data_IF_051923603344
#
_entry.id   IF_051923603344
#
_cell.length_a   1.000
_cell.length_b   1.000
_cell.length_c   1.000
_cell.angle_alpha   90.00
_cell.angle_beta   90.00
_cell.angle_gamma   90.00
#
_symmetry.space_group_name_H-M   'P 1'
#
loop_
_entity.id
_entity.type
_entity.pdbx_description
1 polymer ?
#
# COMPACT_ATOMS: atom_id res chain seq x y z
N UNK A 1 -15.15 -2.47 50.97
CA UNK A 1 -13.43 -2.45 50.92
C UNK A 1 -13.03 -1.54 49.83
N UNK A 2 -12.67 -0.54 49.43
CA UNK A 2 -11.88 0.33 48.10
C UNK A 2 -10.53 -0.30 48.04
N UNK A 3 -10.41 -1.23 46.71
CA UNK A 3 -9.59 -1.29 45.80
C UNK A 3 -8.40 -0.52 45.92
N UNK A 4 -6.96 -0.54 46.35
CA UNK A 4 -5.71 0.44 46.35
C UNK A 4 -5.70 0.32 44.56
N UNK A 5 -5.56 1.52 44.48
CA UNK A 5 -4.98 1.64 42.81
C UNK A 5 -3.72 0.41 42.82
N UNK A 6 -3.13 0.03 41.78
CA UNK A 6 -2.23 -0.50 41.17
C UNK A 6 -1.44 0.09 41.07
N UNK A 7 0.09 0.23 42.07
CA UNK A 7 1.06 1.14 42.13
C UNK A 7 1.80 0.61 40.57
N UNK A 8 1.55 1.58 39.36
CA UNK A 8 2.22 1.38 38.76
C UNK A 8 4.11 1.39 38.95
N UNK A 9 4.17 0.11 38.58
CA UNK A 9 5.93 -0.27 38.20
C UNK A 9 6.95 0.92 37.46
N UNK A 10 8.08 1.90 38.18
CA UNK A 10 8.77 2.34 37.32
C UNK A 10 9.16 1.83 36.32
N UNK A 11 9.00 0.56 36.06
CA UNK A 11 9.23 0.11 34.53
C UNK A 11 8.03 0.51 33.70
N UNK A 12 7.00 0.92 34.15
CA UNK A 12 5.87 0.67 33.47
C UNK A 12 5.64 2.74 32.80
N UNK A 13 5.88 3.47 33.94
CA UNK A 13 6.66 4.63 33.41
C UNK A 13 7.80 4.76 32.88
N UNK A 14 8.77 4.28 32.58
CA UNK A 14 10.10 4.64 31.89
C UNK A 14 9.62 4.04 30.48
N UNK A 15 8.41 2.68 30.62
CA UNK A 15 8.19 2.79 28.54
C UNK A 15 7.24 3.15 28.52
N UNK A 16 6.12 3.72 29.28
CA UNK A 16 5.72 4.99 28.78
C UNK A 16 6.24 6.52 28.32
N UNK A 17 7.05 6.70 29.01
CA UNK A 17 7.77 8.01 28.90
C UNK A 17 8.61 7.39 27.70
N UNK A 18 9.27 6.44 27.48
CA UNK A 18 9.95 5.52 26.49
C UNK A 18 8.85 5.56 25.32
N UNK A 19 7.49 5.50 25.45
CA UNK A 19 6.64 5.33 24.32
C UNK A 19 6.31 7.10 23.77
N UNK A 20 6.47 7.87 24.35
CA UNK A 20 6.22 9.08 24.55
C UNK A 20 7.21 9.81 23.37
N UNK A 21 8.84 9.75 24.26
CA UNK A 21 10.14 9.89 23.12
C UNK A 21 9.70 8.82 22.01
N UNK A 22 10.31 7.64 21.85
CA UNK A 22 9.68 7.00 20.78
C UNK A 22 8.53 7.40 19.52
N UNK A 23 7.43 8.09 20.26
CA UNK A 23 6.01 8.54 19.80
C UNK A 23 6.31 9.40 18.94
N UNK A 24 8.04 10.36 18.63
CA UNK A 24 8.03 11.03 17.66
C UNK A 24 9.34 10.69 16.47
N UNK A 25 9.11 8.97 16.54
CA UNK A 25 9.67 8.48 15.75
C UNK A 25 9.40 8.43 13.67
N UNK A 26 9.82 8.97 13.08
CA UNK A 26 10.30 9.32 11.95
C UNK A 26 8.61 8.45 10.90
N UNK A 27 8.45 8.95 10.35
CA UNK A 27 7.19 7.84 9.49
C UNK A 27 8.64 7.09 8.94
N UNK A 28 8.15 5.62 8.57
CA UNK A 28 8.90 4.86 7.91
C UNK A 28 9.37 5.56 6.79
N UNK A 29 10.63 6.09 6.15
CA UNK A 29 11.00 6.42 5.13
C UNK A 29 10.72 5.72 4.22
N UNK A 30 10.97 4.38 4.31
CA UNK A 30 10.88 3.89 3.57
C UNK A 30 9.28 3.29 2.93
N UNK A 31 8.36 3.75 3.40
CA UNK A 31 6.90 3.37 3.15
C UNK A 31 6.64 5.12 2.53
N UNK A 32 6.96 6.27 2.76
CA UNK A 32 7.15 7.53 1.73
C UNK A 32 7.91 7.24 0.57
N UNK A 33 9.04 6.86 0.35
CA UNK A 33 9.61 6.17 -1.07
C UNK A 33 8.88 5.43 -1.64
N UNK A 34 8.51 4.30 -0.89
CA UNK A 34 8.18 3.40 -1.83
C UNK A 34 6.72 3.85 -2.28
N UNK A 35 5.55 4.85 -1.77
CA UNK A 35 4.31 5.59 -2.85
C UNK A 35 4.99 6.39 -3.47
N UNK A 36 5.95 7.21 -2.92
CA UNK A 36 6.68 8.11 -4.24
C UNK A 36 6.62 7.57 -5.21
N UNK A 37 7.99 6.58 -5.18
CA UNK A 37 8.43 5.98 -6.49
C UNK A 37 7.38 5.47 -7.24
N UNK A 38 6.07 4.46 -6.30
CA UNK A 38 5.27 3.89 -6.91
C UNK A 38 4.10 4.45 -7.78
N UNK A 39 3.85 5.52 -7.39
CA UNK A 39 3.12 6.26 -7.50
C UNK A 39 3.91 7.47 -9.19
N UNK A 40 4.80 7.61 -9.28
CA UNK A 40 5.86 8.37 -10.24
C UNK A 40 5.49 7.35 -11.13
N UNK A 41 6.30 5.96 -11.07
CA UNK A 41 6.17 5.27 -11.94
C UNK A 41 4.85 4.57 -12.56
N UNK A 42 4.20 4.25 -11.77
CA UNK A 42 3.10 3.86 -12.09
C UNK A 42 2.06 4.99 -12.81
N UNK A 43 2.37 6.28 -12.62
CA UNK A 43 1.72 7.54 -13.30
C UNK A 43 2.46 7.82 -14.33
N UNK A 44 3.56 7.12 -14.68
CA UNK A 44 4.03 7.47 -16.00
C UNK A 44 3.44 5.88 -17.04
N UNK A 45 3.45 5.08 -16.38
CA UNK A 45 2.99 4.23 -17.22
C UNK A 45 1.37 4.41 -18.21
N UNK A 46 1.15 4.97 -16.79
CA UNK A 46 -0.62 5.77 -17.23
C UNK A 46 -0.49 6.81 -18.46
N UNK A 47 0.13 7.74 -18.03
CA UNK A 47 0.68 8.74 -18.98
C UNK A 47 0.84 8.27 -20.51
N UNK A 48 1.53 6.93 -20.21
CA UNK A 48 2.33 6.25 -21.89
C UNK A 48 1.08 5.54 -22.25
N UNK A 49 0.09 4.94 -21.12
CA UNK A 49 -0.92 4.27 -22.10
C UNK A 49 -1.97 5.25 -22.57
N UNK A 50 -1.98 6.42 -22.20
CA UNK A 50 -3.09 7.27 -22.82
C UNK A 50 -2.31 8.08 -23.81
N UNK A 51 -1.22 8.03 -23.71
CA UNK A 51 -0.40 8.16 -25.53
C UNK A 51 -0.65 7.50 -26.77
N UNK A 52 -0.66 6.12 -26.37
CA UNK A 52 -1.36 5.01 -27.29
C UNK A 52 -2.82 5.30 -27.61
N UNK A 53 -3.59 5.04 -26.49
CA UNK A 53 -5.03 5.45 -26.17
C UNK A 53 -5.39 6.59 -27.42
N UNK A 54 -4.72 7.78 -27.43
CA UNK A 54 -4.69 8.88 -28.56
C UNK A 54 -4.06 8.83 -29.57
N UNK A 55 -3.91 7.69 -29.71
CA UNK A 55 -3.01 7.14 -31.01
C UNK A 55 -1.35 7.57 -31.50
N UNK A 56 -0.99 8.74 -30.80
CA UNK A 56 0.21 8.99 -30.88
C UNK A 56 1.40 8.51 -30.52
N UNK A 57 1.76 7.34 -29.47
CA UNK A 57 2.22 6.28 -29.46
C UNK A 57 2.10 4.85 -30.14
N UNK A 58 2.43 4.35 -30.92
CA UNK A 58 2.03 2.76 -31.89
C UNK A 58 3.16 2.27 -31.71
N UNK A 59 3.48 1.85 -30.70
CA UNK A 59 4.26 0.69 -30.67
C UNK A 59 4.03 -1.02 -30.67
N UNK A 60 4.91 -2.17 -31.26
CA UNK A 60 4.25 -3.19 -31.53
C UNK A 60 3.82 -4.07 -30.12
N UNK A 61 3.21 -4.67 -29.86
CA UNK A 61 2.32 -5.28 -28.62
C UNK A 61 4.29 -5.43 -27.59
N UNK A 62 5.01 -6.41 -28.11
CA UNK A 62 6.17 -6.74 -27.47
C UNK A 62 7.05 -5.67 -26.59
N UNK A 63 6.76 -4.24 -27.60
CA UNK A 63 7.90 -3.19 -26.70
C UNK A 63 7.25 -2.39 -25.93
N UNK A 64 5.59 -2.87 -26.04
CA UNK A 64 4.42 -2.41 -24.81
C UNK A 64 4.94 -3.57 -23.89
N UNK A 65 4.95 -4.54 -23.97
CA UNK A 65 5.28 -5.54 -22.69
C UNK A 65 6.58 -5.18 -22.19
N UNK A 66 7.55 -5.34 -23.14
CA UNK A 66 8.93 -4.84 -22.16
C UNK A 66 8.93 -3.85 -21.48
N UNK A 67 7.79 -2.36 -21.78
CA UNK A 67 8.15 -1.06 -21.20
C UNK A 67 6.75 -1.80 -19.73
N UNK A 68 5.78 -2.29 -19.77
CA UNK A 68 5.51 -2.49 -18.76
C UNK A 68 6.26 -3.44 -17.85
N UNK A 69 6.64 -4.39 -18.13
CA UNK A 69 7.71 -4.97 -17.47
C UNK A 69 9.21 -4.30 -16.85
N UNK A 70 9.71 -3.67 -17.35
CA UNK A 70 10.91 -2.61 -17.37
C UNK A 70 10.34 -1.78 -15.75
N UNK A 71 8.86 -0.82 -16.13
CA UNK A 71 8.39 -0.40 -15.07
C UNK A 71 8.53 -0.78 -13.66
N UNK A 72 7.96 -1.93 -13.96
CA UNK A 72 7.73 -3.26 -12.53
C UNK A 72 9.17 -3.40 -11.91
N UNK A 73 10.19 -4.31 -12.67
CA UNK A 73 11.64 -3.84 -12.30
C UNK A 73 12.13 -3.24 -11.59
N UNK A 74 11.65 -1.90 -12.16
CA UNK A 74 12.45 -0.42 -11.54
C UNK A 74 12.03 -0.14 -10.24
N UNK A 75 10.47 -0.41 -10.17
CA UNK A 75 9.63 -0.39 -8.60
C UNK A 75 10.43 -1.35 -7.98
N UNK A 76 10.46 -2.38 -8.38
CA UNK A 76 11.23 -3.72 -7.42
C UNK A 76 12.46 -3.31 -7.54
N UNK A 77 13.48 -2.75 -7.55
CA UNK A 77 14.86 -2.51 -7.48
C UNK A 77 14.82 -1.28 -6.16
N UNK A 78 14.05 -0.31 -6.59
CA UNK A 78 13.88 0.94 -5.28
C UNK A 78 12.87 0.49 -4.43
N UNK A 79 12.11 -0.61 -4.09
CA UNK A 79 11.72 -1.42 -3.45
C UNK A 79 12.47 -2.26 -2.25
N UNK A 80 13.37 -2.71 -2.95
CA UNK A 80 14.45 -4.05 -2.20
C UNK A 80 15.54 -2.98 -1.58
N UNK A 81 15.90 -2.05 -2.75
CA UNK A 81 16.44 -0.73 -2.41
C UNK A 81 16.13 -0.17 -0.61
N UNK A 82 14.97 0.18 -0.57
CA UNK A 82 14.23 0.82 0.17
C UNK A 82 14.20 -0.20 1.66
N UNK A 83 13.94 -1.05 1.59
CA UNK A 83 14.09 -2.51 2.65
C UNK A 83 15.31 -2.91 3.13
N UNK A 84 16.32 -2.49 2.56
CA UNK A 84 17.57 -2.59 2.41
C UNK A 84 18.10 -1.91 3.21
N UNK A 85 17.50 -0.53 3.12
CA UNK A 85 18.19 0.49 3.88
C UNK A 85 17.54 0.27 5.42
N UNK A 86 16.44 0.71 5.49
CA UNK A 86 15.77 0.68 6.29
C UNK A 86 15.50 -0.60 7.58
N UNK A 87 16.76 -1.83 6.90
CA UNK A 87 17.25 -2.93 7.66
C UNK A 87 18.26 -2.29 8.49
N UNK A 88 19.35 -1.55 7.39
CA UNK A 88 20.37 -0.99 7.92
C UNK A 88 20.63 -0.04 8.85
N UNK A 89 19.42 0.78 8.82
CA UNK A 89 19.07 1.85 9.85
C UNK A 89 18.12 1.36 11.34
N UNK A 90 17.65 0.17 11.46
CA UNK A 90 17.17 -0.57 12.35
C UNK A 90 15.95 0.24 12.69
N UNK A 91 15.07 1.12 11.95
CA UNK A 91 14.10 1.58 12.18
C UNK A 91 12.78 0.71 12.25
N UNK A 92 12.79 -0.66 11.46
CA UNK A 92 12.00 -1.48 11.46
C UNK A 92 11.24 -1.98 13.17
N UNK A 93 11.50 -1.46 14.11
CA UNK A 93 11.12 -2.05 15.42
C UNK A 93 10.92 -0.76 16.16
N UNK A 94 10.79 0.33 15.83
CA UNK A 94 11.25 1.78 16.47
C UNK A 94 10.08 2.44 16.12
N UNK A 95 8.94 2.19 16.34
CA UNK A 95 8.08 3.62 15.85
C UNK A 95 6.83 3.46 17.03
N UNK A 96 6.09 4.83 17.43
CA UNK A 96 4.37 4.70 18.16
C UNK A 96 3.98 3.70 17.35
N UNK A 97 3.31 2.77 18.49
CA UNK A 97 2.57 1.76 18.08
C UNK A 97 1.25 2.08 16.62
N UNK A 98 1.00 2.84 17.03
CA UNK A 98 0.03 4.16 16.03
C UNK A 98 0.99 3.80 14.37
N UNK A 99 1.79 3.89 14.54
CA UNK A 99 3.10 4.02 12.96
C UNK A 99 3.24 1.97 12.49
N UNK A 100 2.99 1.24 13.73
CA UNK A 100 3.20 -0.16 13.50
C UNK A 100 2.09 -1.07 13.23
N UNK A 101 1.00 -0.37 13.90
CA UNK A 101 -0.14 -0.38 13.05
C UNK A 101 -0.77 -0.27 11.74
N UNK A 102 -0.38 0.74 11.37
CA UNK A 102 -0.32 1.50 10.23
C UNK A 102 0.58 0.57 9.01
N UNK A 103 1.81 0.56 9.37
CA UNK A 103 2.51 -0.15 8.11
C UNK A 103 2.21 -1.70 8.34
N UNK A 104 1.50 -2.44 9.31
CA UNK A 104 0.88 -4.14 9.50
C UNK A 104 -0.80 -4.07 8.62
N UNK A 105 -1.48 -2.69 8.50
CA UNK A 105 -2.28 -2.79 8.02
C UNK A 105 -1.72 -2.65 6.08
N UNK A 106 -0.84 -2.05 5.82
CA UNK A 106 -1.02 -1.98 4.69
C UNK A 106 -0.10 -3.03 3.89
N UNK A 107 0.47 -3.31 5.01
CA UNK A 107 1.34 -4.60 4.56
C UNK A 107 0.73 -5.92 4.48
N UNK A 108 -0.63 -6.28 5.45
CA UNK A 108 -1.83 -7.09 4.89
C UNK A 108 -2.69 -6.92 3.76
N UNK A 109 -2.74 -5.69 3.83
CA UNK A 109 -3.29 -5.41 2.11
C UNK A 109 -2.54 -5.76 0.91
N UNK A 110 -0.91 -5.68 1.35
CA UNK A 110 -0.23 -6.15 0.14
C UNK A 110 -0.17 -7.48 -0.20
N UNK A 111 -0.22 -8.32 1.20
CA UNK A 111 -0.28 -9.58 1.42
C UNK A 111 -1.36 -10.29 0.49
N UNK A 112 -2.77 -10.14 0.84
CA UNK A 112 -3.83 -9.84 0.42
C UNK A 112 -4.03 -9.54 -0.81
N UNK A 113 -3.28 -8.82 -1.32
CA UNK A 113 -3.68 -8.09 -2.84
C UNK A 113 -2.32 -9.64 -3.64
N UNK A 114 -0.89 -9.90 -3.18
CA UNK A 114 -0.48 -11.16 -3.57
C UNK A 114 -1.03 -12.52 -3.75
N UNK A 115 -2.22 -12.71 -3.02
CA UNK A 115 -3.01 -13.71 -3.07
C UNK A 115 -4.27 -13.88 -3.78
N UNK A 116 -4.70 -12.58 -3.64
CA UNK A 116 -5.71 -12.70 -4.72
C UNK A 116 -5.85 -12.54 -6.12
N UNK A 117 -4.21 -12.09 -6.77
CA UNK A 117 -3.74 -11.97 -8.18
C UNK A 117 -3.42 -13.44 -8.70
N UNK A 118 -3.26 -14.15 -7.34
CA UNK A 118 -2.60 -15.46 -7.88
C UNK A 118 -4.12 -16.17 -8.28
N UNK A 119 -5.03 -16.25 -7.47
CA UNK A 119 -6.68 -16.71 -7.76
C UNK A 119 -7.05 -15.99 -9.23
N UNK A 120 -7.23 -14.98 -9.32
CA UNK A 120 -7.56 -14.02 -10.57
C UNK A 120 -6.96 -14.63 -11.50
N UNK A 121 -5.21 -14.72 -11.56
CA UNK A 121 -4.39 -14.92 -13.02
C UNK A 121 -4.61 -16.13 -12.82
N UNK A 122 -4.87 -17.77 -12.38
CA UNK A 122 -5.15 -18.68 -12.72
C UNK A 122 -6.43 -19.09 -13.03
N UNK A 123 -7.42 -18.19 -12.24
CA UNK A 123 -8.94 -18.37 -12.89
C UNK A 123 -9.30 -17.64 -14.52
N UNK A 124 -8.51 -16.64 -14.50
CA UNK A 124 -8.51 -15.96 -16.54
C UNK A 124 -7.51 -17.24 -17.01
N UNK A 125 -7.06 -17.55 -16.82
CA UNK A 125 -5.89 -18.53 -17.78
C UNK A 125 -6.97 -19.86 -17.89
N UNK A 126 -7.80 -20.19 -16.39
CA UNK A 126 -8.41 -21.89 -16.49
C UNK A 126 -9.73 -21.32 -17.51
N UNK A 127 -10.62 -20.49 -17.29
CA UNK A 127 -11.72 -20.17 -17.85
C UNK A 127 -11.54 -19.47 -19.12
N UNK A 128 -10.57 -19.15 -19.81
CA UNK A 128 -10.23 -18.07 -21.17
C UNK A 128 -10.97 -16.94 -21.21
N UNK A 129 -11.60 -16.48 -19.83
CA UNK A 129 -12.46 -15.30 -19.79
C UNK A 129 -11.45 -13.93 -19.19
N UNK A 130 -10.91 -13.28 -19.52
CA UNK A 130 -10.46 -11.77 -19.41
C UNK A 130 -10.46 -10.75 -18.35
N UNK A 131 -12.10 -10.88 -18.59
CA UNK A 131 -13.48 -9.93 -17.87
C UNK A 131 -13.08 -10.90 -15.98
N UNK A 132 -12.38 -11.61 -15.63
CA UNK A 132 -12.35 -12.10 -14.65
C UNK A 132 -10.82 -11.42 -14.02
N UNK A 133 -9.55 -11.27 -15.27
CA UNK A 133 -8.94 -10.33 -15.00
C UNK A 133 -8.94 -9.01 -14.37
N UNK A 134 -10.25 -8.03 -14.81
CA UNK A 134 -10.37 -6.92 -14.67
C UNK A 134 -11.46 -6.66 -13.30
N UNK A 135 -11.71 -7.74 -12.90
CA UNK A 135 -12.42 -7.44 -11.30
C UNK A 135 -11.48 -7.57 -10.59
N UNK A 136 -9.85 -8.34 -10.74
CA UNK A 136 -8.60 -7.84 -9.76
C UNK A 136 -8.63 -6.77 -9.76
N UNK A 137 -8.59 -5.49 -10.25
CA UNK A 137 -8.62 -4.05 -10.25
C UNK A 137 -9.34 -3.56 -9.07
N UNK A 138 -10.52 -3.95 -9.16
CA UNK A 138 -11.87 -3.17 -8.00
C UNK A 138 -11.14 -3.72 -6.77
N UNK A 139 -10.93 -5.17 -7.03
CA UNK A 139 -10.71 -6.03 -5.60
C UNK A 139 -9.44 -4.77 -4.88
N UNK A 140 -8.41 -4.80 -5.48
CA UNK A 140 -7.45 -3.75 -5.11
C UNK A 140 -7.63 -2.75 -4.55
N UNK A 141 -8.61 -1.58 -5.13
CA UNK A 141 -8.85 -0.71 -4.93
C UNK A 141 -9.71 -0.97 -3.28
N UNK A 142 -10.40 -1.93 -3.51
CA UNK A 142 -11.16 -2.51 -1.99
C UNK A 142 -10.56 -2.64 -0.85
N UNK A 143 -9.24 -3.20 -1.08
CA UNK A 143 -8.21 -3.69 0.21
C UNK A 143 -7.26 -2.56 0.32
N UNK A 144 -7.20 -1.78 -0.73
CA UNK A 144 -6.39 -0.46 -0.39
C UNK A 144 -7.14 0.71 0.09
N UNK A 145 -8.40 1.07 -0.16
CA UNK A 145 -9.25 1.79 0.74
C UNK A 145 -9.27 1.37 2.16
N UNK A 146 -9.61 0.02 2.23
CA UNK A 146 -9.97 -0.57 3.54
C UNK A 146 -8.28 0.12 4.87
N UNK A 147 -7.03 -0.01 3.96
CA UNK A 147 -5.94 0.05 4.92
C UNK A 147 -5.83 1.49 5.37
N UNK A 148 -6.62 2.29 4.23
CA UNK A 148 -6.85 3.80 4.29
C UNK A 148 -7.42 4.27 5.33
N UNK A 149 -8.58 4.06 5.27
CA UNK A 149 -10.04 4.11 6.34
C UNK A 149 -8.87 3.46 8.11
N UNK A 150 -8.30 2.67 8.64
CA UNK A 150 -7.82 2.04 9.37
C UNK A 150 -6.86 3.22 9.88
N UNK A 151 -6.19 3.67 8.49
CA UNK A 151 -5.13 4.93 8.64
C UNK A 151 -5.81 6.13 9.32
N UNK A 152 -7.07 6.45 8.52
CA UNK A 152 -8.20 7.61 9.32
C UNK A 152 -8.39 7.07 10.46
N UNK A 153 -8.75 6.00 11.28
CA UNK A 153 -9.34 5.79 12.43
C UNK A 153 -8.47 5.98 13.45
N UNK A 154 -6.88 5.66 13.04
CA UNK A 154 -5.80 6.15 14.50
C UNK A 154 -5.16 7.52 14.36
N UNK A 155 -5.02 7.99 13.00
CA UNK A 155 -4.83 9.62 13.02
C UNK A 155 -5.61 10.41 12.32
N UNK A 156 -6.83 10.72 12.31
CA UNK A 156 -7.83 11.14 12.31
C UNK A 156 -8.11 12.46 10.97
N UNK A 157 -7.07 11.95 10.02
CA UNK A 157 -6.78 12.92 9.43
C UNK A 157 -7.91 12.80 7.85
N UNK A 158 -8.29 14.25 7.77
CA UNK A 158 -9.44 14.00 6.98
C UNK A 158 -9.18 13.70 5.61
N UNK A 159 -7.96 13.78 4.97
CA UNK A 159 -7.76 13.48 3.51
C UNK A 159 -7.44 11.79 3.51
N UNK A 160 -6.85 10.72 4.59
CA UNK A 160 -6.72 9.78 4.65
C UNK A 160 -8.53 8.91 4.51
N UNK A 161 -9.38 9.78 4.87
CA UNK A 161 -11.20 9.74 4.41
C UNK A 161 -11.51 9.42 3.18
N UNK A 162 -10.81 10.91 2.61
CA UNK A 162 -10.80 11.30 1.37
C UNK A 162 -10.36 9.67 0.08
N UNK A 163 -9.40 9.96 0.68
CA UNK A 163 -8.40 8.32 0.04
C UNK A 163 -9.27 7.01 -0.01
N UNK A 164 -9.73 6.97 1.57
CA UNK A 164 -10.29 5.83 1.67
C UNK A 164 -12.10 5.49 0.88
N UNK A 165 -12.45 6.62 1.01
CA UNK A 165 -13.57 7.06 0.17
C UNK A 165 -13.60 7.33 -1.17
N UNK A 166 -12.82 7.84 -1.78
CA UNK A 166 -12.14 7.91 -2.89
C UNK A 166 -11.80 6.35 -3.59
N UNK A 167 -11.27 5.39 -2.31
CA UNK A 167 -11.12 3.98 -3.30
C UNK A 167 -11.76 3.42 -3.47
N UNK A 168 -13.06 3.26 -2.56
CA UNK A 168 -14.32 2.57 -2.42
C UNK A 168 -15.06 2.91 -3.83
N UNK A 169 -15.39 4.52 -3.92
CA UNK A 169 -16.29 4.60 -4.82
C UNK A 169 -15.36 4.00 -6.42
N UNK A 170 -14.30 4.32 -6.81
CA UNK A 170 -13.45 3.66 -7.88
C UNK A 170 -13.65 2.34 -7.68
N UNK A 171 -13.14 1.28 -6.51
CA UNK A 171 -13.62 -0.19 -6.71
C UNK A 171 -15.12 -0.43 -7.30
N UNK A 172 -16.04 0.11 -6.72
CA UNK A 172 -17.72 -0.13 -6.95
C UNK A 172 -17.47 0.82 -8.40
N UNK A 173 -17.31 1.73 -8.86
CA UNK A 173 -16.99 2.00 -10.59
C UNK A 173 -16.95 1.16 -11.38
N UNK A 174 -15.42 0.65 -11.01
CA UNK A 174 -14.58 -0.68 -12.03
C UNK A 174 -15.37 -2.06 -11.65
N UNK A 175 -16.14 -2.42 -10.78
CA UNK A 175 -16.85 -3.37 -10.31
C UNK A 175 -17.85 -3.40 -11.23
N UNK A 176 -18.72 -2.21 -11.22
CA UNK A 176 -20.25 -2.17 -12.14
C UNK A 176 -19.73 -2.09 -13.59
N UNK A 177 -18.38 -1.20 -14.35
CA UNK A 177 -18.36 -1.15 -15.53
C UNK A 177 -17.35 -1.91 -15.96
N UNK A 178 -17.25 -3.22 -15.66
CA UNK A 178 -16.15 -3.93 -15.83
C UNK A 178 -17.09 -5.43 -16.35
#
# INVERSE_FOLDING_TARGET
MSAKPRLHSPEDDLAFMRSIVEGGGRPSLTLAICYLAGGLLYGLQCLFHVGQVLGVIRWPDLANLIFVVAITVAFLIILTWAILKDRKDGVMNRGPMASRTLNGAFSSAGMANAAVIIVFGVGAIRDNDFAIWLYYAAIVFALQAAAWYLAWTLKKKGWMLAVALGGWATAVALGVLV
#
